data_IF_829522783287
#
_entry.id   IF_829522783287
#
_cell.length_a   1.000
_cell.length_b   1.000
_cell.length_c   1.000
_cell.angle_alpha   90.00
_cell.angle_beta   90.00
_cell.angle_gamma   90.00
#
_symmetry.space_group_name_H-M   'P 1'
#
loop_
_entity.id
_entity.type
_entity.pdbx_description
1 polymer ?
#
# COMPACT_ATOMS: atom_id res chain seq x y z
N UNK A 1 18.05 -21.76 -20.68
CA UNK A 1 16.94 -21.22 -19.69
C UNK A 1 15.72 -22.22 -19.66
N UNK A 2 16.15 -23.10 -18.36
CA UNK A 2 14.80 -23.78 -18.48
C UNK A 2 13.70 -23.65 -17.89
N UNK A 3 12.61 -23.22 -18.33
CA UNK A 3 11.03 -22.90 -18.12
C UNK A 3 10.72 -23.72 -17.26
N UNK A 4 10.87 -23.28 -15.69
CA UNK A 4 9.99 -23.89 -14.85
C UNK A 4 8.37 -23.40 -15.32
N UNK A 5 7.72 -24.63 -15.36
CA UNK A 5 6.06 -24.23 -15.83
C UNK A 5 5.91 -24.27 -14.65
N UNK A 6 5.76 -23.26 -13.76
CA UNK A 6 5.09 -23.22 -12.56
C UNK A 6 3.58 -24.20 -12.67
N UNK A 7 3.12 -24.99 -12.29
CA UNK A 7 1.59 -25.60 -12.75
C UNK A 7 0.70 -24.85 -11.46
N UNK A 8 0.26 -24.12 -11.82
CA UNK A 8 -1.22 -23.24 -11.54
C UNK A 8 -2.30 -24.23 -11.45
N UNK A 9 -2.05 -25.27 -10.96
CA UNK A 9 -2.81 -26.22 -10.64
C UNK A 9 -3.34 -26.10 -9.03
N UNK A 10 -4.87 -25.73 -9.37
CA UNK A 10 -5.33 -25.03 -8.19
C UNK A 10 -5.15 -23.71 -7.70
N UNK A 11 -5.33 -22.64 -9.04
CA UNK A 11 -5.97 -21.34 -8.86
C UNK A 11 -7.41 -21.86 -9.25
N UNK A 12 -8.13 -20.29 -8.37
CA UNK A 12 -9.04 -20.00 -8.59
C UNK A 12 -9.36 -19.45 -10.32
N UNK A 13 -10.31 -20.32 -11.45
CA UNK A 13 -10.38 -19.01 -12.48
C UNK A 13 -10.57 -17.65 -12.70
N UNK A 14 -11.48 -17.69 -11.29
CA UNK A 14 -11.99 -16.07 -11.59
C UNK A 14 -11.51 -15.28 -9.87
N UNK A 15 -11.33 -14.11 -10.15
CA UNK A 15 -11.25 -13.73 -8.89
C UNK A 15 -11.58 -12.15 -8.91
N UNK A 16 -12.27 -12.04 -7.55
CA UNK A 16 -12.72 -10.59 -7.53
C UNK A 16 -11.56 -9.40 -6.70
N UNK A 17 -11.51 -8.61 -7.55
CA UNK A 17 -10.54 -7.65 -7.55
C UNK A 17 -10.85 -6.21 -7.22
N UNK A 18 -10.51 -5.25 -6.14
CA UNK A 18 -10.77 -3.89 -5.86
C UNK A 18 -9.59 -3.44 -6.05
N UNK A 19 -9.72 -2.45 -6.92
CA UNK A 19 -8.81 -1.33 -7.49
C UNK A 19 -8.93 -0.47 -6.75
N UNK A 20 -8.01 0.39 -6.04
CA UNK A 20 -8.18 1.21 -5.10
C UNK A 20 -7.12 2.85 -6.26
N UNK A 21 -6.88 3.35 -7.30
CA UNK A 21 -6.15 4.22 -7.73
C UNK A 21 -5.67 5.01 -6.70
N UNK A 22 -6.23 5.75 -5.94
CA UNK A 22 -5.47 6.89 -5.00
C UNK A 22 -5.11 8.21 -6.14
N UNK A 23 -4.21 8.76 -5.66
CA UNK A 23 -4.16 10.10 -6.21
C UNK A 23 -2.60 10.16 -7.27
N UNK A 24 -2.92 11.33 -8.18
CA UNK A 24 -1.57 11.70 -8.75
C UNK A 24 -1.66 10.74 -9.60
N UNK A 25 -0.11 9.99 -9.44
CA UNK A 25 0.01 9.33 -10.42
C UNK A 25 -0.57 7.55 -10.21
N UNK A 26 -0.88 7.49 -8.88
CA UNK A 26 -1.74 6.26 -8.50
C UNK A 26 -2.51 5.85 -9.78
N UNK A 27 -3.25 7.21 -10.29
CA UNK A 27 -4.70 6.93 -11.09
C UNK A 27 -3.38 6.49 -12.55
N UNK A 28 -2.52 6.92 -12.97
CA UNK A 28 -1.77 6.78 -14.26
C UNK A 28 -1.34 5.14 -14.46
N UNK A 29 -0.71 4.76 -13.33
CA UNK A 29 -0.53 3.42 -12.83
C UNK A 29 -1.48 2.63 -13.01
N UNK A 30 -2.18 2.69 -12.08
CA UNK A 30 -3.85 2.21 -12.18
C UNK A 30 -3.84 1.57 -13.73
N UNK A 31 -3.88 2.29 -14.43
CA UNK A 31 -4.52 2.04 -15.91
C UNK A 31 -3.43 0.95 -16.46
N UNK A 32 -1.76 1.38 -16.20
CA UNK A 32 -1.39 0.51 -17.13
C UNK A 32 -1.39 -0.76 -15.79
N UNK A 33 -1.18 -0.95 -14.86
CA UNK A 33 -2.02 -2.04 -13.90
C UNK A 33 -3.07 -3.23 -14.28
N UNK A 34 -3.88 -2.75 -14.62
CA UNK A 34 -5.04 -3.11 -14.76
C UNK A 34 -4.93 -3.78 -16.77
N UNK A 35 -4.36 -3.15 -17.21
CA UNK A 35 -3.91 -3.60 -18.67
C UNK A 35 -2.85 -4.90 -19.04
N UNK A 36 -2.02 -4.56 -17.96
CA UNK A 36 -1.07 -6.18 -17.23
C UNK A 36 -2.09 -7.25 -17.11
N UNK A 37 -3.23 -6.80 -15.93
CA UNK A 37 -3.88 -8.05 -15.44
C UNK A 37 -5.17 -8.81 -16.51
N UNK A 38 -5.07 -7.95 -17.38
CA UNK A 38 -5.84 -8.33 -18.69
C UNK A 38 -5.35 -9.24 -19.43
N UNK A 39 -4.09 -8.72 -19.53
CA UNK A 39 -3.41 -9.20 -20.73
C UNK A 39 -2.98 -10.66 -19.69
N UNK A 40 -2.49 -10.42 -18.79
CA UNK A 40 -2.67 -12.11 -18.19
C UNK A 40 -3.46 -12.75 -18.24
N UNK A 41 -4.54 -12.35 -17.77
CA UNK A 41 -5.70 -12.86 -17.66
C UNK A 41 -6.19 -13.74 -18.78
N UNK A 42 -5.74 -13.40 -19.95
CA UNK A 42 -6.13 -13.72 -21.55
C UNK A 42 -5.26 -14.91 -21.98
N UNK A 43 -3.75 -15.16 -21.26
CA UNK A 43 -2.98 -16.05 -21.67
C UNK A 43 -3.06 -17.26 -20.98
N UNK A 44 -3.76 -17.04 -19.33
CA UNK A 44 -3.63 -18.22 -18.16
C UNK A 44 -5.32 -18.52 -18.20
N UNK A 45 -6.17 -18.26 -18.93
CA UNK A 45 -7.68 -18.39 -19.05
C UNK A 45 -8.22 -17.87 -17.52
N UNK A 46 -8.03 -17.11 -17.31
CA UNK A 46 -8.38 -16.18 -15.75
C UNK A 46 -9.07 -15.23 -16.30
N UNK A 47 -9.94 -15.12 -15.34
CA UNK A 47 -11.02 -14.11 -15.33
C UNK A 47 -10.74 -13.14 -13.87
N UNK A 48 -10.98 -11.62 -13.96
CA UNK A 48 -10.30 -10.39 -13.15
C UNK A 48 -11.74 -9.54 -13.51
N UNK A 49 -12.90 -9.46 -11.88
CA UNK A 49 -13.53 -8.72 -11.78
C UNK A 49 -13.04 -7.88 -10.96
N UNK A 50 -12.84 -6.85 -12.27
CA UNK A 50 -12.30 -5.57 -11.25
C UNK A 50 -13.19 -4.30 -10.86
N UNK A 51 -13.48 -4.01 -9.89
CA UNK A 51 -13.99 -3.06 -9.17
C UNK A 51 -12.92 -1.56 -8.62
N UNK A 52 -13.43 -0.55 -9.51
CA UNK A 52 -12.73 0.39 -8.79
C UNK A 52 -13.40 1.56 -8.28
N UNK A 53 -12.95 1.71 -6.99
CA UNK A 53 -12.89 2.44 -6.31
C UNK A 53 -12.08 3.70 -5.69
N UNK A 54 -12.56 4.77 -6.25
CA UNK A 54 -12.04 6.47 -6.04
C UNK A 54 -11.71 6.57 -4.55
N UNK A 55 -10.49 6.89 -4.01
CA UNK A 55 -9.91 7.51 -2.59
C UNK A 55 -8.80 8.44 -3.09
N UNK A 56 -8.57 8.56 -1.56
CA UNK A 56 -7.52 9.74 -1.61
C UNK A 56 -7.59 11.49 -1.11
N UNK A 57 -6.66 11.99 -1.63
CA UNK A 57 -6.99 13.61 -0.89
C UNK A 57 -7.60 14.15 -2.22
N UNK A 58 -7.38 13.71 -3.39
CA UNK A 58 -8.49 14.70 -4.48
C UNK A 58 -10.16 13.73 -3.90
N UNK A 59 -10.02 12.75 -3.60
CA UNK A 59 -11.48 12.23 -3.52
C UNK A 59 -12.07 12.83 -2.35
N UNK A 60 -11.54 13.23 -0.90
CA UNK A 60 -11.59 14.16 0.17
C UNK A 60 -11.88 15.28 -0.60
N UNK A 61 -11.03 15.99 -1.09
CA UNK A 61 -11.81 17.60 -1.31
C UNK A 61 -12.93 17.68 -2.41
N UNK A 62 -13.22 16.87 -2.55
CA UNK A 62 -14.52 16.72 -3.61
C UNK A 62 -15.63 16.78 -2.67
N UNK A 63 -15.59 15.23 -1.47
CA UNK A 63 -16.55 14.64 -1.27
C UNK A 63 -16.73 14.73 0.56
N UNK A 64 -15.71 15.47 1.01
CA UNK A 64 -15.62 15.67 2.87
C UNK A 64 -15.56 14.17 3.06
N UNK A 65 -15.18 13.23 2.76
CA UNK A 65 -14.79 11.95 2.63
C UNK A 65 -13.72 10.94 1.95
N UNK A 66 -12.59 9.83 2.34
CA UNK A 66 -11.66 9.61 1.73
C UNK A 66 -11.97 8.19 1.02
N UNK A 67 -13.04 8.16 0.92
CA UNK A 67 -13.65 7.16 -0.68
C UNK A 67 -14.92 7.08 -0.13
N UNK A 68 -15.94 6.15 -1.11
CA UNK A 68 -17.41 6.03 -0.83
C UNK A 68 -17.85 5.38 -0.04
N UNK A 69 -18.92 6.09 0.54
CA UNK A 69 -19.47 4.63 1.45
C UNK A 69 -19.83 3.36 0.96
N UNK A 70 -19.16 2.23 2.38
CA UNK A 70 -19.62 0.74 1.58
C UNK A 70 -18.11 0.44 1.22
N UNK A 71 -17.14 1.27 0.77
CA UNK A 71 -15.59 0.71 0.28
C UNK A 71 -15.03 0.18 1.67
N UNK A 72 -15.74 0.00 3.12
CA UNK A 72 -14.58 -1.39 3.52
C UNK A 72 -15.26 -2.19 3.13
N UNK A 73 -16.67 -3.06 3.51
CA UNK A 73 -17.36 -3.74 2.88
C UNK A 73 -17.19 -4.03 1.86
N UNK A 74 -17.08 -3.13 0.64
CA UNK A 74 -16.52 -3.95 -0.32
C UNK A 74 -14.96 -4.39 -0.78
N UNK A 75 -14.13 -4.13 0.34
CA UNK A 75 -12.47 -4.39 0.31
C UNK A 75 -12.50 -5.44 0.88
N UNK A 76 -13.11 -5.65 1.98
CA UNK A 76 -13.51 -7.19 2.64
C UNK A 76 -13.40 -8.41 2.41
N UNK A 77 -14.77 -8.62 1.62
CA UNK A 77 -15.33 -9.70 0.26
C UNK A 77 -14.43 -9.88 -0.87
N UNK A 78 -13.66 -8.38 -0.78
CA UNK A 78 -12.44 -8.83 -2.28
C UNK A 78 -11.60 -9.76 -2.61
N UNK A 79 -10.96 -11.28 -3.09
CA UNK A 79 -9.86 -12.05 -3.03
C UNK A 79 -8.33 -11.20 -3.08
N UNK A 80 -8.82 -9.68 -3.51
CA UNK A 80 -7.59 -8.55 -3.68
C UNK A 80 -7.65 -7.58 -3.58
N UNK A 81 -7.26 -6.75 -3.11
CA UNK A 81 -7.25 -5.46 -2.77
C UNK A 81 -5.81 -4.92 -3.68
N UNK A 82 -5.68 -4.14 -4.90
CA UNK A 82 -4.63 -3.57 -6.03
C UNK A 82 -4.81 -1.80 -5.63
N UNK A 83 -3.80 -1.50 -4.97
CA UNK A 83 -3.68 0.19 -4.39
C UNK A 83 -2.82 0.87 -5.20
N UNK A 84 -2.85 1.70 -5.45
CA UNK A 84 -1.80 2.83 -6.01
C UNK A 84 -1.20 4.09 -5.42
N UNK A 85 -0.74 4.55 -5.16
CA UNK A 85 -0.03 5.88 -4.72
C UNK A 85 -1.23 6.52 -3.53
N UNK A 86 -0.97 7.15 -2.81
CA UNK A 86 -2.13 7.89 -2.22
C UNK A 86 -1.20 8.91 -1.85
N UNK A 87 -2.22 10.12 -1.64
CA UNK A 87 -1.31 11.25 -1.23
C UNK A 87 -1.54 12.55 -1.97
N UNK A 88 -2.05 13.26 -1.64
CA UNK A 88 -2.19 14.65 -2.03
C UNK A 88 -1.48 16.22 -1.46
N UNK A 89 -1.54 16.82 -2.41
CA UNK A 89 -0.97 18.37 -1.95
C UNK A 89 -2.14 19.28 -1.13
N UNK A 90 -1.96 19.70 -0.04
CA UNK A 90 -2.76 20.54 0.75
C UNK A 90 -3.29 21.90 0.14
N UNK A 91 -4.26 22.08 -0.42
CA UNK A 91 -4.56 23.86 -1.46
C UNK A 91 -3.78 24.50 -0.41
N UNK A 92 -3.72 24.34 0.70
CA UNK A 92 -2.29 25.27 1.31
C UNK A 92 -1.03 25.66 0.94
N UNK A 93 -0.83 24.27 0.28
CA UNK A 93 0.85 24.27 -0.14
C UNK A 93 1.85 24.07 1.19
N UNK A 94 0.94 23.27 2.32
CA UNK A 94 1.71 23.22 3.41
C UNK A 94 1.49 22.00 3.77
N UNK A 95 2.30 20.75 3.69
CA UNK A 95 1.80 19.07 3.92
C UNK A 95 0.78 18.41 2.76
N UNK A 96 0.50 17.40 3.09
CA UNK A 96 -0.93 16.81 2.67
C UNK A 96 -2.22 16.97 2.87
N UNK A 97 -3.34 16.71 2.38
CA UNK A 97 -4.67 17.10 2.63
C UNK A 97 -5.05 16.08 3.95
N UNK A 98 -5.13 16.64 4.95
CA UNK A 98 -5.29 16.38 6.38
C UNK A 98 -7.16 16.04 6.39
N UNK A 99 -7.76 15.30 7.18
CA UNK A 99 -9.03 14.98 7.45
C UNK A 99 -9.24 15.96 8.90
N UNK A 100 -10.20 16.01 9.27
CA UNK A 100 -10.19 16.80 10.96
C UNK A 100 -10.43 15.83 11.83
N UNK A 101 -9.78 14.06 11.77
CA UNK A 101 -9.72 13.16 12.46
C UNK A 101 -7.73 13.63 12.53
N UNK A 102 -7.22 14.40 12.43
CA UNK A 102 -5.83 14.07 12.06
C UNK A 102 -5.62 13.00 11.12
N UNK A 103 -5.96 12.04 10.26
CA UNK A 103 -5.25 11.59 9.63
C UNK A 103 -5.23 12.27 8.34
N UNK A 104 -3.90 11.56 7.64
CA UNK A 104 -4.11 12.28 6.30
C UNK A 104 -5.54 11.67 5.03
N UNK A 105 -6.30 12.27 4.28
CA UNK A 105 -6.65 11.64 3.15
C UNK A 105 -6.29 10.30 2.86
N UNK A 106 -7.00 9.26 2.57
CA UNK A 106 -7.05 8.20 2.18
C UNK A 106 -6.51 7.28 3.33
N UNK A 107 -5.98 7.82 4.81
CA UNK A 107 -6.20 6.44 5.57
C UNK A 107 -6.62 5.77 5.43
N UNK A 108 -7.85 5.87 5.19
CA UNK A 108 -9.06 4.70 5.00
C UNK A 108 -8.36 3.17 4.22
N UNK A 109 -8.13 3.56 3.16
CA UNK A 109 -7.66 2.65 2.48
C UNK A 109 -6.06 2.26 2.44
N UNK A 110 -5.47 2.70 2.82
CA UNK A 110 -3.87 2.58 3.28
C UNK A 110 -4.26 1.77 4.73
N UNK A 111 -3.96 2.79 5.71
CA UNK A 111 -4.07 2.10 6.48
C UNK A 111 -4.79 1.36 7.67
N UNK A 112 -5.94 2.14 7.01
CA UNK A 112 -7.16 1.53 7.83
C UNK A 112 -7.25 0.64 7.38
N UNK A 113 -7.32 -0.52 6.15
CA UNK A 113 -7.42 -1.79 5.58
C UNK A 113 -6.79 -2.16 6.09
N UNK A 114 -5.46 -2.21 6.42
CA UNK A 114 -3.99 -2.49 6.88
C UNK A 114 -4.58 -3.34 8.15
N UNK A 115 -4.74 -2.29 8.91
CA UNK A 115 -5.76 -2.92 10.49
C UNK A 115 -6.83 -3.79 10.63
N UNK A 116 -7.90 -3.26 9.92
CA UNK A 116 -9.53 -3.66 9.93
C UNK A 116 -8.90 -5.11 9.16
N UNK A 117 -8.55 -5.44 7.91
CA UNK A 117 -8.70 -6.69 7.60
C UNK A 117 -7.30 -7.50 8.20
N UNK A 118 -6.33 -6.97 8.95
CA UNK A 118 -5.52 -7.59 9.55
C UNK A 118 -4.14 -8.74 8.77
N UNK A 119 -4.03 -7.17 7.98
CA UNK A 119 -3.17 -7.61 6.58
C UNK A 119 -1.24 -8.00 6.99
N UNK A 120 -0.85 -8.29 7.97
CA UNK A 120 -0.08 -8.12 9.33
C UNK A 120 1.36 -8.67 8.60
N UNK A 121 1.77 -9.34 7.20
CA UNK A 121 2.55 -10.10 6.51
C UNK A 121 3.03 -9.04 5.42
N UNK A 122 3.63 -8.01 5.42
CA UNK A 122 4.17 -7.62 4.60
C UNK A 122 5.52 -7.96 3.54
N UNK A 123 4.93 -8.48 2.65
CA UNK A 123 5.90 -9.69 1.89
C UNK A 123 6.64 -8.42 0.71
N UNK A 124 7.70 -8.14 0.77
CA UNK A 124 8.72 -7.37 -0.22
C UNK A 124 9.92 -7.83 -0.82
N UNK A 125 9.68 -8.51 -2.29
CA UNK A 125 10.55 -8.93 -2.90
C UNK A 125 11.60 -8.14 -3.47
N UNK A 126 12.76 -8.11 -3.35
CA UNK A 126 14.06 -7.32 -3.49
C UNK A 126 14.51 -7.83 -4.32
N UNK A 127 15.21 -7.67 -5.73
CA UNK A 127 16.04 -8.30 -6.91
C UNK A 127 16.51 -6.14 -7.27
N UNK A 128 18.03 -6.97 -7.20
CA UNK A 128 18.59 -6.04 -8.36
C UNK A 128 19.21 -6.18 -9.91
N UNK A 129 18.63 -5.44 -10.66
CA UNK A 129 18.74 -5.93 -12.58
C UNK A 129 20.14 -5.24 -12.93
N UNK A 130 20.01 -6.04 -13.87
CA UNK A 130 21.63 -5.35 -14.72
C UNK A 130 21.38 -3.62 -15.46
N UNK A 131 21.46 -2.81 -14.55
CA UNK A 131 22.09 -1.34 -15.19
C UNK A 131 21.43 -0.61 -14.22
N UNK A 132 20.89 -1.03 -13.22
CA UNK A 132 20.37 -0.36 -12.16
C UNK A 132 21.35 0.39 -11.30
N UNK A 133 21.45 1.55 -11.07
CA UNK A 133 22.54 2.18 -10.19
C UNK A 133 22.02 2.98 -8.58
N UNK A 134 22.84 2.41 -7.70
CA UNK A 134 22.64 3.27 -6.42
C UNK A 134 22.52 4.52 -6.76
N UNK A 135 21.56 5.57 -5.92
CA UNK A 135 22.17 6.72 -5.88
C UNK A 135 22.44 7.07 -4.48
N UNK A 136 24.01 7.20 -4.13
CA UNK A 136 24.54 7.31 -3.16
C UNK A 136 25.48 8.96 -3.01
N UNK A 137 24.88 9.78 -2.05
CA UNK A 137 25.50 11.08 -2.08
C UNK A 137 24.95 11.80 -3.33
N UNK A 138 24.05 11.89 -4.09
CA UNK A 138 23.77 12.12 -5.38
C UNK A 138 24.79 11.97 -6.09
N UNK A 139 25.38 10.60 -6.35
CA UNK A 139 25.85 10.20 -7.46
C UNK A 139 25.06 8.84 -7.63
N UNK A 140 25.45 8.60 -9.17
CA UNK A 140 24.50 7.20 -9.33
C UNK A 140 25.87 6.28 -9.28
N UNK A 141 25.96 5.38 -8.80
CA UNK A 141 27.33 4.34 -8.76
C UNK A 141 26.49 3.23 -8.54
N UNK A 142 27.63 1.67 -8.78
CA UNK A 142 26.79 0.46 -8.98
C UNK A 142 27.24 0.06 -7.33
N UNK A 143 27.25 0.06 -6.53
CA UNK A 143 27.58 -0.66 -5.34
C UNK A 143 27.55 -1.95 -4.84
N UNK A 144 26.24 -2.63 -5.57
CA UNK A 144 25.57 -4.12 -5.21
C UNK A 144 26.03 -4.61 -6.93
N UNK A 145 26.33 -5.95 -7.19
CA UNK A 145 26.03 -6.46 -8.00
C UNK A 145 25.25 -7.12 -8.54
N UNK A 146 24.26 -7.47 -9.61
CA UNK A 146 22.79 -7.95 -9.81
C UNK A 146 22.69 -9.58 -9.28
N UNK A 147 23.83 -10.19 -8.93
CA UNK A 147 24.09 -11.67 -8.41
C UNK A 147 23.82 -11.33 -7.15
N UNK A 148 24.35 -10.29 -6.07
CA UNK A 148 24.20 -10.27 -5.03
C UNK A 148 22.95 -10.15 -3.93
N UNK A 149 21.98 -9.56 -4.96
CA UNK A 149 20.55 -8.63 -4.60
C UNK A 149 19.75 -9.89 -5.03
N UNK A 150 18.88 -10.93 -4.27
CA UNK A 150 18.04 -11.53 -4.69
C UNK A 150 17.04 -11.72 -3.39
N UNK A 151 16.60 -11.52 -2.57
CA UNK A 151 15.51 -11.60 -1.54
C UNK A 151 14.36 -11.27 -0.72
N UNK A 152 13.83 -11.49 -0.29
CA UNK A 152 12.49 -11.52 0.45
C UNK A 152 12.56 -10.74 1.92
N UNK A 153 12.05 -9.47 2.05
CA UNK A 153 11.73 -8.97 3.05
C UNK A 153 9.98 -9.58 3.28
N UNK A 154 10.08 -10.00 4.68
CA UNK A 154 8.95 -10.67 5.71
C UNK A 154 8.63 -9.50 6.27
N UNK A 155 7.53 -8.67 6.46
CA UNK A 155 7.50 -7.56 7.51
C UNK A 155 6.10 -7.55 8.24
N UNK A 156 6.10 -7.85 10.02
CA UNK A 156 5.26 -7.55 10.30
C UNK A 156 4.43 -5.93 10.46
N UNK A 157 3.31 -6.02 10.01
CA UNK A 157 2.48 -4.73 9.50
C UNK A 157 1.52 -4.41 10.29
N UNK A 158 1.17 -4.50 11.64
CA UNK A 158 -0.37 -4.23 12.37
C UNK A 158 0.52 -4.06 13.73
N UNK A 159 1.25 -5.00 14.04
CA UNK A 159 2.09 -4.67 15.83
C UNK A 159 2.89 -3.85 16.14
N UNK A 160 3.50 -3.72 17.34
CA UNK A 160 4.83 -3.24 17.40
C UNK A 160 4.22 -1.39 17.17
N UNK A 161 4.87 -0.77 16.82
CA UNK A 161 5.13 0.62 16.58
C UNK A 161 3.86 1.08 15.67
N UNK A 162 3.27 -0.17 15.22
CA UNK A 162 1.55 0.41 14.60
C UNK A 162 0.41 0.13 15.11
N UNK A 163 0.72 -0.33 16.38
CA UNK A 163 -0.38 -0.61 17.73
C UNK A 163 -1.12 1.07 17.57
N UNK A 164 -0.42 1.94 17.48
CA UNK A 164 -1.20 3.19 17.76
C UNK A 164 -1.27 3.56 19.10
N UNK A 165 -0.93 2.53 19.68
CA UNK A 165 -1.26 3.34 21.27
C UNK A 165 0.05 4.28 21.84
N UNK A 166 -0.51 4.84 22.94
CA UNK A 166 0.89 6.10 22.97
C UNK A 166 -0.37 7.88 23.20
N UNK A 167 0.66 8.59 23.78
CA UNK A 167 0.30 9.65 23.74
C UNK A 167 1.43 10.99 23.70
N UNK A 168 0.79 11.82 24.57
CA UNK A 168 2.07 13.04 24.27
C UNK A 168 1.61 14.01 25.96
N UNK A 169 1.95 13.97 26.98
CA UNK A 169 2.11 14.73 28.21
C UNK A 169 2.62 16.36 28.26
N UNK A 170 2.74 17.12 28.34
CA UNK A 170 2.49 18.55 28.46
C UNK A 170 2.54 19.10 29.72
N UNK A 171 3.43 18.31 30.88
CA UNK A 171 3.35 18.99 32.10
C UNK A 171 3.80 20.68 32.29
N UNK A 172 2.92 21.30 32.47
CA UNK A 172 2.55 22.71 33.73
C UNK A 172 3.23 23.54 31.70
N UNK A 173 2.84 22.93 30.88
CA UNK A 173 3.11 23.73 29.54
C UNK A 173 4.37 23.98 29.13
N UNK A 174 5.62 23.24 29.52
CA UNK A 174 7.04 23.99 29.23
C UNK A 174 7.66 23.04 28.70
N UNK A 175 6.89 21.41 28.89
CA UNK A 175 7.93 20.23 27.92
C UNK A 175 6.91 19.65 27.74
N UNK A 176 6.64 18.68 26.39
CA UNK A 176 6.14 17.97 25.79
C UNK A 176 6.93 16.01 26.05
N UNK A 177 6.16 15.91 26.31
CA UNK A 177 6.83 14.10 26.68
C UNK A 177 5.39 13.32 25.66
N UNK A 178 6.64 12.83 24.76
CA UNK A 178 5.74 11.18 23.91
C UNK A 178 5.89 9.84 24.88
N UNK A 179 5.08 9.64 24.89
CA UNK A 179 4.60 8.16 25.23
C UNK A 179 4.46 7.22 23.61
N UNK A 180 5.12 6.16 24.01
CA UNK A 180 5.08 5.00 22.73
C UNK A 180 4.68 4.13 23.09
N UNK A 181 3.57 2.67 23.62
CA UNK A 181 3.27 1.49 23.48
C UNK A 181 3.46 1.00 22.40
N UNK A 182 4.59 -0.54 22.79
CA UNK A 182 4.49 -1.00 21.94
C UNK A 182 3.58 -2.59 22.13
N UNK A 183 2.80 -3.33 21.50
CA UNK A 183 2.27 -4.39 21.78
C UNK A 183 2.65 -5.59 20.55
N UNK A 184 3.26 -6.63 21.04
CA UNK A 184 3.63 -7.67 20.25
C UNK A 184 3.12 -9.21 20.85
N UNK A 185 2.01 -9.55 19.70
CA UNK A 185 1.59 -11.04 20.36
C UNK A 185 2.16 -12.08 18.88
N UNK A 186 2.02 -11.40 17.78
CA UNK A 186 2.77 -12.60 17.18
C UNK A 186 4.44 -12.58 16.89
N UNK A 187 4.80 -13.75 17.03
CA UNK A 187 5.90 -14.59 16.45
C UNK A 187 6.08 -14.77 15.33
N UNK A 188 7.38 -13.59 14.46
CA UNK A 188 7.13 -14.04 13.34
C UNK A 188 8.34 -15.43 13.16
#
# INVERSE_FOLDING_TARGET
IGGDTWVLSGLAKSYDVVLLPGDGIGREIAVQARRVLERVASRLDLTFAIDEIPCGGQYFLEHARDWPEGSEERCSRADVIMLGAVGWPSPSGKGPVMMPNGHMAGYSAVLGNRSRLDLYANIRPVKLYEGVQHRISGRHQQVWRPADVDMVFVRENTEGAYSGMGGTLSPGGRSTVATDVRVITRTA
#
